data_IF_385925932129
#
_entry.id   IF_385925932129
#
_cell.length_a   1.000
_cell.length_b   1.000
_cell.length_c   1.000
_cell.angle_alpha   90.00
_cell.angle_beta   90.00
_cell.angle_gamma   90.00
#
_symmetry.space_group_name_H-M   'P 1'
#
loop_
_entity.id
_entity.type
_entity.pdbx_description
1 polymer ?
#
# COMPACT_ATOMS: atom_id res chain seq x y z
N UNK A 1 55.20 14.70 16.59
CA UNK A 1 53.99 14.20 16.19
C UNK A 1 52.57 14.69 16.25
N UNK A 2 52.50 14.20 14.99
CA UNK A 2 51.02 14.61 14.17
C UNK A 2 49.77 13.70 14.41
N UNK A 3 48.97 14.02 16.10
CA UNK A 3 48.39 12.80 16.23
C UNK A 3 46.82 12.97 14.95
N UNK A 4 46.72 11.83 14.06
CA UNK A 4 45.78 11.52 13.12
C UNK A 4 44.24 11.70 13.86
N UNK A 5 43.37 12.66 14.13
CA UNK A 5 41.91 12.21 14.67
C UNK A 5 41.15 11.50 13.44
N UNK A 6 41.07 10.16 13.89
CA UNK A 6 40.07 9.66 13.18
C UNK A 6 38.75 10.13 13.41
N UNK A 7 38.07 10.68 12.44
CA UNK A 7 36.85 10.88 12.13
C UNK A 7 35.77 9.74 12.37
N UNK A 8 34.90 9.79 13.51
CA UNK A 8 34.00 8.64 13.98
C UNK A 8 32.95 8.86 12.28
N UNK A 9 32.64 8.36 11.88
CA UNK A 9 31.67 8.06 10.89
C UNK A 9 30.36 7.78 11.62
N UNK A 10 29.31 9.02 11.44
CA UNK A 10 27.96 8.69 12.32
C UNK A 10 27.40 7.89 11.61
N UNK A 11 27.25 6.45 12.22
CA UNK A 11 26.13 5.57 11.88
C UNK A 11 25.13 5.85 11.73
N UNK A 12 24.46 5.91 10.15
CA UNK A 12 23.09 6.15 9.58
C UNK A 12 22.59 5.43 10.66
N UNK A 13 21.60 6.15 10.98
CA UNK A 13 20.20 5.77 11.71
C UNK A 13 19.45 4.79 10.72
N UNK A 14 19.51 3.54 11.60
CA UNK A 14 18.58 2.23 10.73
C UNK A 14 16.96 2.94 10.06
N UNK A 15 16.71 3.50 9.04
CA UNK A 15 15.15 3.66 8.55
C UNK A 15 14.29 2.93 8.94
N UNK A 16 13.13 3.53 9.26
CA UNK A 16 12.02 2.78 10.19
C UNK A 16 10.89 3.01 8.69
N UNK A 17 10.50 1.65 8.64
CA UNK A 17 9.32 1.38 7.24
C UNK A 17 8.48 0.85 7.92
N UNK A 18 6.77 1.65 7.76
CA UNK A 18 5.33 1.04 7.78
C UNK A 18 4.79 0.65 6.74
N UNK A 19 4.44 -0.92 6.85
CA UNK A 19 3.88 -1.35 5.78
C UNK A 19 2.26 -1.73 6.40
N UNK A 20 1.76 -1.12 5.40
CA UNK A 20 0.43 -1.53 5.58
C UNK A 20 -0.02 -2.87 4.84
N UNK A 21 -0.70 -3.56 5.10
CA UNK A 21 -1.33 -4.90 4.47
C UNK A 21 -0.24 -5.89 4.53
N UNK A 22 0.97 -5.97 5.12
CA UNK A 22 2.04 -6.70 5.22
C UNK A 22 2.01 -8.09 5.20
N UNK A 23 0.82 -8.40 5.61
CA UNK A 23 0.21 -10.35 5.07
C UNK A 23 0.14 -10.21 4.33
N UNK A 24 -0.06 -9.57 3.39
CA UNK A 24 -0.86 -9.80 1.86
C UNK A 24 0.12 -9.84 1.16
N UNK A 25 0.34 -10.82 -0.29
CA UNK A 25 0.93 -10.96 -1.15
C UNK A 25 2.32 -9.91 -1.40
N UNK A 26 1.97 -8.99 -2.04
CA UNK A 26 2.94 -7.49 -2.43
C UNK A 26 3.61 -7.18 -1.03
N UNK A 27 2.90 -7.10 -0.02
CA UNK A 27 3.15 -6.19 1.58
C UNK A 27 4.09 -7.22 2.39
N UNK A 28 3.94 -8.63 2.19
CA UNK A 28 4.94 -9.62 2.58
C UNK A 28 6.72 -9.56 1.75
N UNK A 29 6.27 -9.36 0.59
CA UNK A 29 7.25 -9.42 -0.37
C UNK A 29 8.13 -7.87 -0.34
N UNK A 30 7.68 -7.34 -0.09
CA UNK A 30 8.01 -5.66 0.11
C UNK A 30 8.65 -5.48 1.78
N UNK A 31 8.03 -6.09 2.91
CA UNK A 31 8.65 -6.13 3.99
C UNK A 31 10.08 -7.04 3.99
N UNK A 32 10.05 -7.61 3.16
CA UNK A 32 11.13 -8.86 2.98
C UNK A 32 12.11 -8.01 2.48
N UNK A 33 12.67 -7.33 1.54
CA UNK A 33 12.93 -6.39 0.53
C UNK A 33 13.26 -5.22 1.42
N UNK A 34 12.67 -4.74 2.07
CA UNK A 34 12.78 -3.21 3.04
C UNK A 34 13.86 -4.04 4.14
N UNK A 35 13.56 -5.46 5.19
CA UNK A 35 14.30 -6.03 5.89
C UNK A 35 16.24 -5.88 4.95
N UNK A 36 16.01 -6.81 4.35
CA UNK A 36 17.40 -7.24 3.48
C UNK A 36 17.91 -5.80 2.58
N UNK A 37 17.22 -4.72 2.77
CA UNK A 37 17.70 -3.73 2.90
C UNK A 37 18.61 -2.93 4.25
N UNK A 38 18.01 -3.20 5.47
CA UNK A 38 18.63 -2.75 6.48
C UNK A 38 17.61 -1.73 7.19
N UNK A 39 16.42 -1.73 7.07
CA UNK A 39 15.68 -1.49 7.35
C UNK A 39 14.83 -2.01 8.63
N UNK A 40 14.43 -1.07 9.88
CA UNK A 40 13.71 -1.56 10.81
C UNK A 40 11.76 -1.65 9.86
N UNK A 41 11.03 -2.70 9.77
CA UNK A 41 9.67 -2.53 9.40
C UNK A 41 9.13 -2.82 10.30
N UNK A 42 7.56 -2.14 10.76
CA UNK A 42 6.58 -2.63 11.43
C UNK A 42 5.31 -2.69 10.07
N UNK A 43 4.97 -4.09 10.34
CA UNK A 43 3.85 -4.35 9.46
C UNK A 43 2.58 -4.37 10.40
N UNK A 44 1.63 -4.07 9.65
CA UNK A 44 0.13 -3.49 9.91
C UNK A 44 -1.03 -4.45 8.91
N UNK A 45 -1.65 -5.12 9.50
CA UNK A 45 -2.35 -6.07 8.67
C UNK A 45 -3.90 -6.23 9.80
N UNK A 46 -4.80 -6.60 9.22
CA UNK A 46 -6.08 -7.10 9.97
C UNK A 46 -6.24 -8.21 10.07
N UNK A 47 -5.66 -8.88 8.72
CA UNK A 47 -5.92 -10.50 8.50
C UNK A 47 -6.97 -10.78 7.68
N UNK A 48 -8.11 -9.69 7.15
CA UNK A 48 -9.28 -10.09 6.79
C UNK A 48 -9.09 -10.79 4.98
N UNK A 49 -7.93 -10.25 4.48
CA UNK A 49 -7.40 -10.96 3.09
C UNK A 49 -6.18 -11.48 3.12
N UNK A 50 -5.06 -11.18 4.23
CA UNK A 50 -3.90 -11.13 4.67
C UNK A 50 -3.68 -12.62 5.29
N UNK A 51 -2.51 -13.31 5.31
CA UNK A 51 -2.39 -14.61 5.94
C UNK A 51 -1.48 -14.36 6.90
N UNK A 52 -0.73 -14.72 8.05
CA UNK A 52 0.16 -14.72 8.97
C UNK A 52 1.17 -15.68 8.59
N UNK A 53 0.97 -16.98 7.93
CA UNK A 53 2.17 -17.87 6.48
C UNK A 53 2.95 -16.58 5.97
N UNK A 54 2.38 -16.13 5.18
CA UNK A 54 2.76 -15.29 4.54
C UNK A 54 4.14 -14.10 5.25
N UNK A 55 4.17 -14.25 6.67
CA UNK A 55 5.42 -13.31 7.58
C UNK A 55 5.43 -13.95 8.74
N UNK A 56 5.20 -15.54 8.91
CA UNK A 56 6.06 -16.03 10.03
C UNK A 56 7.65 -16.74 9.95
N UNK A 57 7.95 -16.37 8.76
CA UNK A 57 9.08 -16.56 9.00
C UNK A 57 10.20 -15.41 9.13
N UNK A 58 9.19 -14.34 9.36
CA UNK A 58 9.82 -13.27 10.06
C UNK A 58 9.65 -13.44 11.69
N UNK A 59 9.21 -14.54 12.33
CA UNK A 59 9.02 -14.59 13.62
C UNK A 59 10.48 -14.37 14.44
N UNK A 60 10.40 -13.49 15.19
CA UNK A 60 11.92 -13.45 16.33
C UNK A 60 12.76 -12.14 15.74
N UNK A 61 12.93 -12.33 14.45
CA UNK A 61 13.60 -10.61 13.82
C UNK A 61 13.51 -9.68 14.46
N UNK A 62 14.60 -9.41 15.17
CA UNK A 62 14.80 -8.08 16.00
C UNK A 62 14.08 -6.40 15.25
N UNK A 63 14.44 -6.29 13.82
CA UNK A 63 14.11 -5.31 12.88
C UNK A 63 12.38 -5.50 12.50
N UNK A 64 11.77 -6.29 13.08
CA UNK A 64 10.55 -6.42 12.38
C UNK A 64 9.79 -6.77 13.36
N UNK A 65 8.41 -6.29 13.38
CA UNK A 65 7.41 -6.01 14.47
C UNK A 65 5.72 -6.04 13.62
N UNK A 66 5.44 -6.51 13.61
CA UNK A 66 3.83 -7.01 13.40
C UNK A 66 2.82 -6.93 14.23
N UNK A 67 2.06 -5.83 13.94
CA UNK A 67 0.73 -5.54 14.45
C UNK A 67 -0.25 -5.88 13.56
N UNK A 68 -0.69 -6.79 14.28
CA UNK A 68 -2.64 -6.53 14.04
C UNK A 68 -3.26 -5.89 14.22
N UNK A 69 -3.97 -4.63 13.43
CA UNK A 69 -4.91 -3.73 13.48
C UNK A 69 -5.41 -3.33 12.14
N UNK A 70 -6.81 -2.90 12.15
CA UNK A 70 -7.37 -2.59 10.90
C UNK A 70 -6.99 -0.89 10.55
N UNK A 71 -6.35 -0.30 9.14
CA UNK A 71 -5.60 1.00 8.94
C UNK A 71 -7.03 1.87 9.18
N UNK A 72 -8.12 1.02 9.00
CA UNK A 72 -9.27 2.14 9.11
C UNK A 72 -9.16 2.50 10.29
N UNK A 73 -8.80 2.44 11.53
CA UNK A 73 -8.38 2.84 13.17
C UNK A 73 -7.32 4.00 13.18
N UNK A 74 -7.27 4.21 14.32
CA UNK A 74 -6.31 5.30 14.79
C UNK A 74 -5.07 4.96 14.67
N UNK A 75 -3.70 5.35 13.86
CA UNK A 75 -2.48 4.68 13.93
C UNK A 75 -1.74 5.21 14.52
N UNK A 76 -1.36 4.95 16.00
CA UNK A 76 -0.53 5.58 16.39
C UNK A 76 1.02 4.61 16.75
N UNK A 77 2.15 5.10 16.24
CA UNK A 77 3.40 4.35 16.33
C UNK A 77 4.01 5.26 17.35
N UNK A 78 5.24 4.74 18.27
CA UNK A 78 6.12 5.52 18.98
C UNK A 78 7.06 5.94 17.83
N UNK A 79 7.83 6.72 17.87
CA UNK A 79 9.45 6.83 17.64
C UNK A 79 9.39 7.47 16.06
N UNK A 80 10.88 7.58 15.68
CA UNK A 80 10.42 7.93 14.13
C UNK A 80 10.07 6.95 13.14
N UNK A 81 9.55 7.20 11.94
CA UNK A 81 9.12 6.68 10.83
C UNK A 81 9.92 7.59 9.67
N UNK A 82 10.25 6.78 8.88
CA UNK A 82 10.69 7.39 7.48
C UNK A 82 9.79 6.78 6.46
N UNK A 83 9.46 5.68 6.19
CA UNK A 83 8.46 5.68 5.35
C UNK A 83 7.53 4.72 5.93
N UNK A 84 5.94 5.35 5.31
CA UNK A 84 5.33 4.51 5.00
C UNK A 84 4.22 4.11 3.57
N UNK A 85 4.69 3.27 3.70
CA UNK A 85 4.18 2.12 2.43
C UNK A 85 3.00 1.34 2.45
N UNK A 86 1.51 2.40 1.51
CA UNK A 86 0.21 1.89 1.68
C UNK A 86 0.20 0.98 0.91
N UNK A 87 0.11 -0.35 1.23
CA UNK A 87 -0.98 -1.27 0.59
C UNK A 87 -2.04 -2.18 1.00
N UNK A 88 -2.71 -1.97 2.05
CA UNK A 88 -3.54 -2.39 2.70
C UNK A 88 -5.13 -2.24 1.74
N UNK A 89 -5.48 -3.26 1.30
CA UNK A 89 -6.49 -3.01 0.09
C UNK A 89 -7.04 -4.50 0.39
N UNK A 90 -8.08 -5.24 0.22
CA UNK A 90 -9.22 -5.91 -0.76
C UNK A 90 -8.89 -6.27 -2.03
N UNK A 91 -7.76 -6.53 -3.04
CA UNK A 91 -7.69 -6.88 -4.14
C UNK A 91 -8.05 -7.49 -5.42
N UNK A 92 -7.97 -8.95 -4.58
CA UNK A 92 -8.83 -9.74 -5.40
C UNK A 92 -10.40 -9.18 -6.19
N UNK A 93 -10.73 -9.73 -7.35
CA UNK A 93 -11.91 -9.18 -7.64
C UNK A 93 -12.97 -10.10 -6.93
N UNK A 94 -12.87 -11.58 -6.35
CA UNK A 94 -13.33 -12.08 -5.24
C UNK A 94 -13.94 -11.20 -3.87
N UNK A 95 -12.71 -11.05 -3.15
CA UNK A 95 -12.26 -10.28 -2.36
C UNK A 95 -13.18 -8.65 -1.87
N UNK A 96 -13.24 -7.95 -3.06
CA UNK A 96 -13.90 -6.73 -2.60
C UNK A 96 -15.19 -6.92 -3.31
N UNK A 97 -16.15 -7.90 -4.06
CA UNK A 97 -17.76 -8.17 -4.23
C UNK A 97 -17.99 -8.87 -2.89
N UNK A 98 -16.88 -9.24 -2.39
CA UNK A 98 -17.34 -10.17 -0.98
C UNK A 98 -17.52 -8.94 0.36
N UNK A 99 -17.04 -8.04 0.16
CA UNK A 99 -16.68 -7.31 1.32
C UNK A 99 -16.50 -5.57 0.55
N UNK A 100 -17.25 -5.33 -0.02
CA UNK A 100 -17.84 -4.15 -0.60
C UNK A 100 -17.17 -2.71 -0.03
N UNK A 101 -18.19 -2.51 1.21
CA UNK A 101 -18.02 -1.80 2.41
C UNK A 101 -16.53 -1.34 3.14
N UNK A 102 -16.26 -2.89 3.32
CA UNK A 102 -14.71 -2.33 3.98
C UNK A 102 -14.07 -2.20 3.19
N UNK A 103 -13.76 -2.73 1.66
CA UNK A 103 -12.71 -1.63 0.41
C UNK A 103 -12.73 -0.71 0.47
N UNK A 104 -14.54 0.03 0.50
CA UNK A 104 -14.61 1.25 0.39
C UNK A 104 -14.01 2.36 1.35
N UNK A 105 -14.27 1.69 2.93
CA UNK A 105 -13.56 2.47 4.36
C UNK A 105 -11.96 2.43 4.27
N UNK A 106 -11.51 1.01 3.72
CA UNK A 106 -10.05 1.36 3.61
C UNK A 106 -9.21 2.27 3.02
N UNK A 107 -9.74 2.19 1.70
CA UNK A 107 -9.31 3.19 0.40
C UNK A 107 -9.61 4.70 0.59
N UNK A 108 -10.71 4.65 1.75
CA UNK A 108 -10.84 5.90 2.01
C UNK A 108 -10.39 6.97 3.57
N UNK A 109 -10.95 5.82 4.44
CA UNK A 109 -10.40 5.95 5.86
C UNK A 109 -8.89 5.53 6.15
N UNK A 110 -9.02 4.45 5.64
CA UNK A 110 -7.50 3.62 5.99
C UNK A 110 -6.37 4.53 5.42
N UNK A 111 -6.68 5.12 3.52
CA UNK A 111 -5.63 6.20 3.45
C UNK A 111 -5.77 7.38 4.05
N UNK A 112 -6.64 7.57 4.88
CA UNK A 112 -6.56 9.01 5.63
C UNK A 112 -5.79 8.41 6.71
N UNK A 113 -5.92 7.81 7.48
CA UNK A 113 -4.99 7.52 8.59
C UNK A 113 -3.64 7.20 8.56
N UNK A 114 -3.21 6.73 7.28
CA UNK A 114 -2.00 6.20 6.83
C UNK A 114 -1.33 7.58 6.69
N UNK A 115 -2.22 8.59 5.87
CA UNK A 115 -1.67 9.88 5.23
C UNK A 115 -1.28 10.89 6.62
N UNK A 116 -2.69 10.84 7.52
CA UNK A 116 -1.83 11.10 8.98
C UNK A 116 -1.01 10.43 9.67
N UNK A 117 -0.27 9.28 9.62
CA UNK A 117 0.77 8.91 10.41
C UNK A 117 1.79 9.14 9.71
N UNK A 118 2.08 9.55 7.99
CA UNK A 118 3.17 9.56 7.49
C UNK A 118 2.83 11.27 7.72
N UNK A 119 2.25 12.10 7.39
CA UNK A 119 2.40 13.91 8.19
C UNK A 119 2.70 13.95 9.47
N UNK A 120 2.38 13.66 10.68
CA UNK A 120 2.50 13.49 11.82
C UNK A 120 4.79 12.87 11.82
N UNK A 121 5.19 12.18 11.33
CA UNK A 121 6.25 11.71 11.61
C UNK A 121 7.34 12.20 10.02
N UNK A 122 6.39 13.00 9.77
CA UNK A 122 7.47 13.66 8.43
C UNK A 122 7.99 12.83 7.44
N UNK A 123 7.38 11.60 7.07
CA UNK A 123 7.41 10.46 6.32
C UNK A 123 7.19 10.42 5.07
N UNK A 124 8.08 9.86 4.50
CA UNK A 124 7.30 9.76 2.73
C UNK A 124 6.34 8.46 2.60
N UNK A 125 5.93 8.75 1.63
CA UNK A 125 4.45 7.95 1.65
C UNK A 125 4.33 7.74 0.25
N UNK A 126 4.21 6.41 0.09
CA UNK A 126 3.80 5.58 -1.15
C UNK A 126 2.76 4.81 -1.08
N UNK A 127 1.59 5.14 -2.07
CA UNK A 127 0.34 4.97 -2.54
C UNK A 127 0.25 3.06 -3.51
N UNK A 128 -0.16 2.34 -3.19
CA UNK A 128 -0.21 1.62 -3.77
C UNK A 128 -1.57 1.39 -4.87
N UNK A 129 -2.14 1.86 -5.93
CA UNK A 129 -2.96 2.51 -6.73
C UNK A 129 -2.86 1.19 -7.93
N UNK A 130 -3.85 0.97 -8.64
CA UNK A 130 -3.96 0.29 -9.80
C UNK A 130 -4.79 0.55 -11.02
N UNK A 131 -4.35 -0.43 -12.38
CA UNK A 131 -4.98 0.29 -13.04
C UNK A 131 -6.26 0.38 -13.35
N UNK A 132 -7.08 -0.19 -12.60
CA UNK A 132 -8.69 -0.08 -12.35
C UNK A 132 -9.23 1.38 -12.15
N UNK A 133 -8.66 2.23 -12.04
CA UNK A 133 -8.64 4.06 -12.00
C UNK A 133 -8.88 4.08 -12.89
N UNK A 134 -8.48 3.69 -14.16
CA UNK A 134 -9.03 3.83 -15.42
C UNK A 134 -10.48 3.31 -15.87
N UNK A 135 -11.10 2.60 -14.73
CA UNK A 135 -12.39 1.99 -15.67
C UNK A 135 -12.44 0.87 -16.29
N UNK A 136 -13.41 1.19 -17.51
CA UNK A 136 -13.26 0.64 -19.31
C UNK A 136 -13.02 1.73 -20.04
N UNK A 137 -11.66 1.35 -20.35
CA UNK A 137 -10.63 2.88 -20.72
C UNK A 137 -11.12 2.89 -22.00
N UNK A 138 -11.55 4.35 -22.53
CA UNK A 138 -11.35 3.98 -23.96
C UNK A 138 -10.26 4.80 -24.88
N UNK A 139 -9.44 4.50 -23.87
CA UNK A 139 -7.94 4.81 -24.30
C UNK A 139 -6.88 3.49 -24.52
N UNK A 140 -5.87 2.81 -25.44
CA UNK A 140 -5.02 2.31 -25.21
C UNK A 140 -3.98 2.74 -26.09
N UNK A 141 -2.25 2.27 -25.73
CA UNK A 141 -2.26 1.90 -23.82
C UNK A 141 -2.40 3.29 -23.35
N UNK A 142 -3.14 3.11 -21.69
CA UNK A 142 -3.74 3.97 -20.77
C UNK A 142 -2.16 4.83 -20.48
N UNK A 143 -2.33 6.44 -20.83
CA UNK A 143 -1.67 6.93 -20.20
C UNK A 143 -1.93 8.21 -18.78
N UNK A 144 -0.95 8.23 -18.09
CA UNK A 144 -1.12 8.38 -16.99
C UNK A 144 -2.19 9.82 -16.60
N UNK A 145 -2.05 10.72 -17.74
CA UNK A 145 -2.80 11.87 -17.36
C UNK A 145 -4.02 11.41 -18.40
N UNK A 146 -4.56 10.14 -18.26
CA UNK A 146 -5.73 9.78 -18.85
C UNK A 146 -6.62 9.49 -17.72
N UNK A 147 -8.38 10.01 -17.44
CA UNK A 147 -8.76 10.14 -16.71
C UNK A 147 -9.68 9.59 -16.48
N UNK A 148 -9.56 8.05 -17.05
CA UNK A 148 -10.44 7.17 -16.93
C UNK A 148 -12.02 7.24 -17.25
N UNK A 149 -12.79 5.83 -17.19
CA UNK A 149 -14.33 5.97 -17.79
C UNK A 149 -14.97 4.89 -16.60
N UNK A 150 -15.08 5.34 -15.42
CA UNK A 150 -15.30 4.37 -14.27
C UNK A 150 -16.87 4.81 -14.21
N UNK A 151 -17.67 3.28 -14.19
CA UNK A 151 -19.13 3.60 -13.49
C UNK A 151 -19.40 2.97 -12.08
N UNK A 152 -18.80 4.24 -11.46
CA UNK A 152 -19.04 4.57 -10.00
C UNK A 152 -20.31 3.72 -9.31
N UNK A 153 -21.57 3.63 -10.29
CA UNK A 153 -22.66 2.76 -9.28
C UNK A 153 -22.77 1.36 -10.01
N UNK A 154 -21.62 0.96 -10.84
CA UNK A 154 -21.56 -0.07 -11.06
C UNK A 154 -20.97 -1.71 -9.67
N UNK A 155 -20.77 -2.89 -10.31
CA UNK A 155 -20.85 -3.85 -9.66
C UNK A 155 -19.39 -3.86 -8.71
N UNK A 156 -18.18 -3.13 -9.59
CA UNK A 156 -16.62 -2.76 -9.07
C UNK A 156 -16.43 -1.56 -8.76
N UNK A 157 -17.78 -0.76 -8.52
CA UNK A 157 -17.30 0.99 -8.29
C UNK A 157 -16.55 1.05 -6.97
N UNK A 158 -17.02 -0.27 -5.86
CA UNK A 158 -16.59 -0.33 -5.04
C UNK A 158 -14.83 -0.43 -4.38
N UNK A 159 -13.80 -1.06 -5.65
CA UNK A 159 -12.79 -0.73 -5.62
C UNK A 159 -11.78 0.61 -6.48
N UNK A 160 -12.62 0.39 -7.77
CA UNK A 160 -12.58 1.36 -8.28
C UNK A 160 -12.50 2.86 -8.24
N UNK A 161 -13.36 3.35 -7.18
CA UNK A 161 -14.00 4.40 -6.49
C UNK A 161 -12.68 4.54 -4.93
N UNK A 162 -12.92 3.49 -4.43
CA UNK A 162 -11.55 3.43 -3.10
C UNK A 162 -10.32 3.88 -3.72
N UNK A 163 -10.08 3.27 -4.97
CA UNK A 163 -8.76 3.53 -5.69
C UNK A 163 -8.50 4.99 -6.02
N UNK A 164 -9.63 5.66 -6.62
CA UNK A 164 -9.70 6.52 -7.21
C UNK A 164 -9.60 7.80 -5.92
N UNK A 165 -10.52 7.45 -4.92
CA UNK A 165 -10.33 8.07 -4.08
C UNK A 165 -9.42 8.54 -3.46
N UNK A 166 -8.38 7.69 -3.18
CA UNK A 166 -7.22 7.22 -2.22
C UNK A 166 -6.34 7.55 -2.95
N UNK A 167 -5.86 8.07 -4.24
CA UNK A 167 -5.38 9.06 -5.68
C UNK A 167 -5.55 10.45 -4.78
N UNK A 168 -7.02 10.53 -4.91
CA UNK A 168 -7.29 12.06 -4.79
C UNK A 168 -6.80 12.65 -3.43
N UNK A 169 -7.10 11.88 -2.52
CA UNK A 169 -6.84 12.44 -0.96
C UNK A 169 -5.45 12.47 -1.36
N UNK A 170 -4.68 11.88 -1.25
CA UNK A 170 -2.91 11.85 -1.22
C UNK A 170 -2.41 12.68 -1.93
N UNK A 171 -3.04 12.74 -3.45
CA UNK A 171 -2.46 14.54 -3.76
C UNK A 171 -3.14 15.79 -3.18
N UNK A 172 -3.83 15.54 -2.32
CA UNK A 172 -4.57 16.77 -1.55
C UNK A 172 -3.73 17.24 -0.37
N UNK A 173 -3.10 15.35 0.31
CA UNK A 173 -1.82 16.19 1.40
C UNK A 173 -0.97 16.73 0.77
N UNK A 174 -0.68 16.07 -0.63
CA UNK A 174 0.84 16.29 -1.09
C UNK A 174 0.39 18.02 -0.97
N UNK A 175 -0.51 18.72 -1.62
CA UNK A 175 -1.04 20.12 -2.46
C UNK A 175 -0.91 21.15 -1.05
N UNK A 176 -1.42 20.64 0.13
CA UNK A 176 -1.79 21.48 1.51
C UNK A 176 -0.32 21.34 2.51
N UNK A 177 -0.26 20.26 2.17
CA UNK A 177 1.42 20.00 3.72
C UNK A 177 2.31 19.56 3.10
N UNK A 178 2.83 19.85 2.27
CA UNK A 178 3.86 18.84 1.20
C UNK A 178 4.24 18.14 1.51
N UNK A 179 3.41 17.08 1.47
CA UNK A 179 3.98 15.48 1.95
C UNK A 179 4.39 14.85 0.83
N UNK A 180 5.61 14.58 1.19
CA UNK A 180 6.38 14.14 -0.14
C UNK A 180 5.44 12.61 -0.05
N UNK A 181 4.89 12.19 -1.52
CA UNK A 181 4.26 11.16 -1.93
C UNK A 181 4.80 10.77 -3.55
N UNK A 182 4.25 9.71 -3.39
CA UNK A 182 4.45 8.53 -4.37
C UNK A 182 2.96 7.82 -5.11
N UNK A 183 2.72 7.58 -6.03
CA UNK A 183 1.47 6.56 -6.24
C UNK A 183 1.76 6.31 -7.42
N UNK A 184 1.87 4.61 -7.02
CA UNK A 184 1.93 3.29 -8.24
C UNK A 184 0.98 3.06 -8.66
N UNK A 185 0.71 2.95 -9.90
CA UNK A 185 -0.70 2.43 -10.33
C UNK A 185 -0.42 1.18 -10.85
N UNK A 186 -0.68 -0.37 -10.18
CA UNK A 186 -0.12 -1.54 -10.38
C UNK A 186 -0.92 -2.00 -12.18
N UNK A 187 -0.36 -2.22 -12.78
CA UNK A 187 -1.00 -3.22 -14.41
C UNK A 187 -0.65 -4.04 -14.24
N UNK A 188 -1.04 -5.32 -15.04
CA UNK A 188 -1.14 -6.44 -15.27
C UNK A 188 0.17 -7.02 -14.26
N UNK A 189 -0.30 -7.42 -13.31
CA UNK A 189 1.03 -8.55 -12.96
C UNK A 189 0.23 -10.17 -12.81
N UNK A 190 1.76 -10.34 -13.71
CA UNK A 190 1.99 -11.99 -13.61
C UNK A 190 2.63 -12.17 -12.37
N UNK A 191 1.70 -13.21 -11.48
CA UNK A 191 2.49 -13.77 -10.41
C UNK A 191 2.88 -15.32 -10.63
N UNK A 192 4.46 -15.44 -10.22
CA UNK A 192 4.77 -17.03 -10.48
C UNK A 192 4.14 -17.98 -9.69
N UNK A 193 3.06 -17.75 -8.40
CA UNK A 193 2.77 -18.75 -7.75
C UNK A 193 1.25 -19.29 -8.99
N UNK A 194 1.53 -20.01 -9.42
CA UNK A 194 0.33 -21.44 -9.47
C UNK A 194 -0.67 -21.11 -9.77
N UNK A 195 -1.93 -20.57 -10.97
CA UNK A 195 -2.75 -20.23 -10.99
C UNK A 195 -3.57 -19.30 -11.93
N UNK A 196 -2.52 -19.12 -12.98
CA UNK A 196 -2.80 -17.93 -13.92
C UNK A 196 -4.30 -18.42 -14.50
N UNK A 197 -5.23 -19.15 -14.51
CA UNK A 197 -6.17 -19.98 -14.85
C UNK A 197 -7.68 -18.95 -14.54
N UNK A 198 -7.24 -18.34 -13.46
CA UNK A 198 -8.20 -17.34 -13.36
C UNK A 198 -7.95 -16.07 -13.51
N UNK A 199 -7.20 -15.65 -14.24
CA UNK A 199 -6.90 -14.19 -14.88
C UNK A 199 -8.07 -13.70 -16.67
N UNK A 200 -7.86 -15.24 -16.87
CA UNK A 200 -8.68 -15.20 -18.34
C UNK A 200 -10.19 -14.89 -17.78
N UNK A 201 -10.86 -14.83 -17.00
CA UNK A 201 -12.45 -14.72 -16.56
C UNK A 201 -13.15 -13.58 -16.23
N UNK A 202 -11.64 -12.29 -15.52
CA UNK A 202 -12.35 -11.31 -15.33
C UNK A 202 -12.91 -10.35 -16.56
N UNK A 203 -13.32 -10.68 -17.19
CA UNK A 203 -13.43 -9.97 -18.40
C UNK A 203 -15.02 -10.40 -18.33
N UNK A 204 -15.67 -10.13 -17.21
CA UNK A 204 -17.53 -10.01 -17.57
C UNK A 204 -18.21 -8.27 -18.15
N UNK A 205 -18.47 -8.62 -19.02
CA UNK A 205 -18.93 -7.77 -19.64
C UNK A 205 -19.63 -7.14 -18.86
N UNK A 206 -19.50 -5.59 -19.35
CA UNK A 206 -20.45 -4.41 -18.41
C UNK A 206 -21.82 -4.20 -19.04
N UNK A 207 -22.65 -5.45 -18.73
CA UNK A 207 -24.13 -5.01 -19.68
C UNK A 207 -25.03 -4.85 -18.09
N UNK A 208 -25.89 -4.13 -18.69
CA UNK A 208 -26.91 -2.97 -17.72
C UNK A 208 -26.90 -2.64 -16.08
#
# INVERSE_FOLDING_TARGET
MKTKLKAKTARRSQPVSVVTGAAGFLGSHLTDLLLAKGHKVVGIDNLVTGSVANIEHLAGNQDFRFIQQDVTEFLFLDGPVNYVWHFASPASPVDYALLPIQTLKVGSLGTHKALGLAKEKGARFLLTSTSEVYGDPLVHPQTEDYWGNVNTIGPRGCYDESKRFAEAITMAYHRQHKLETRIVRILDRKSTRLNSSHVSESRMPSSA
#
